data_IF_607060682476
#
_entry.id   IF_607060682476
#
_cell.length_a   1.000
_cell.length_b   1.000
_cell.length_c   1.000
_cell.angle_alpha   90.00
_cell.angle_beta   90.00
_cell.angle_gamma   90.00
#
_symmetry.space_group_name_H-M   'P 1'
#
loop_
_entity.id
_entity.type
_entity.pdbx_description
1 polymer ?
#
# COMPACT_ATOMS: atom_id res chain seq x y z
N UNK A 1 26.27 -10.77 -0.15
CA UNK A 1 24.83 -11.15 -0.70
C UNK A 1 24.08 -10.47 -1.49
N UNK A 2 23.32 -10.60 -2.86
CA UNK A 2 22.47 -10.20 -3.07
C UNK A 2 21.07 -10.41 -2.69
N UNK A 3 20.46 -9.87 -1.62
CA UNK A 3 19.04 -10.66 -1.53
C UNK A 3 17.99 -10.11 -2.66
N UNK A 4 17.24 -11.27 -3.51
CA UNK A 4 16.57 -10.82 -4.71
C UNK A 4 15.10 -10.77 -3.90
N UNK A 5 14.27 -10.26 -4.39
CA UNK A 5 12.80 -9.70 -3.33
C UNK A 5 11.89 -8.92 -4.34
N UNK A 6 10.80 -9.22 -4.13
CA UNK A 6 10.18 -8.04 -4.18
C UNK A 6 9.50 -7.05 -3.70
N UNK A 7 9.45 -6.00 -4.54
CA UNK A 7 9.42 -4.37 -4.65
C UNK A 7 7.68 -4.20 -5.16
N UNK A 8 7.03 -4.42 -3.53
CA UNK A 8 5.52 -4.16 -4.02
C UNK A 8 4.81 -2.83 -4.04
N UNK A 9 4.28 -2.37 -4.87
CA UNK A 9 3.24 -1.07 -5.17
C UNK A 9 2.10 -1.19 -6.30
N UNK A 10 1.04 -0.46 -5.46
CA UNK A 10 0.29 -0.41 -5.76
C UNK A 10 -0.78 1.09 -5.85
N UNK A 11 -1.83 1.20 -6.75
CA UNK A 11 -2.14 2.39 -6.81
C UNK A 11 -3.98 2.37 -6.60
N UNK A 12 -4.26 3.11 -6.16
CA UNK A 12 -5.97 2.87 -5.59
C UNK A 12 -6.97 4.23 -5.39
N UNK A 13 -7.73 4.54 -5.83
CA UNK A 13 -8.92 5.42 -5.72
C UNK A 13 -8.88 5.83 -3.82
N UNK A 14 -9.45 4.43 -3.48
CA UNK A 14 -9.45 5.16 -1.62
C UNK A 14 -8.84 3.67 -1.23
N UNK A 15 -7.64 4.14 -0.32
CA UNK A 15 -7.07 3.44 0.96
C UNK A 15 -7.68 2.22 1.25
N UNK A 16 -9.05 2.20 2.24
CA UNK A 16 -9.53 0.97 2.38
C UNK A 16 -9.94 -0.25 1.76
N UNK A 17 -9.88 -0.12 0.10
CA UNK A 17 -9.84 -1.53 -0.64
C UNK A 17 -8.57 -2.31 -0.48
N UNK A 18 -7.24 -1.66 -0.30
CA UNK A 18 -5.92 -1.99 -0.25
C UNK A 18 -6.27 -2.39 1.14
N UNK A 19 -6.67 -1.56 2.31
CA UNK A 19 -6.45 -2.14 3.37
C UNK A 19 -7.17 -2.96 4.12
N UNK A 20 -8.41 -3.35 3.22
CA UNK A 20 -9.09 -4.99 3.49
C UNK A 20 -8.20 -6.21 2.90
N UNK A 21 -7.33 -6.17 1.73
CA UNK A 21 -6.77 -6.83 1.12
C UNK A 21 -5.32 -7.09 2.40
N UNK A 22 -4.74 -6.41 2.67
CA UNK A 22 -3.63 -6.35 3.49
C UNK A 22 -3.86 -7.35 5.01
N UNK A 23 -5.02 -6.73 5.48
CA UNK A 23 -5.88 -7.56 6.62
C UNK A 23 -6.12 -8.97 6.30
N UNK A 24 -6.96 -9.30 5.25
CA UNK A 24 -7.13 -10.58 5.26
C UNK A 24 -5.68 -11.53 4.78
N UNK A 25 -4.39 -10.60 3.85
CA UNK A 25 -3.28 -11.97 3.73
C UNK A 25 -2.71 -11.97 5.26
N UNK A 26 -3.01 -11.18 5.80
CA UNK A 26 -2.26 -10.98 7.48
C UNK A 26 -3.56 -11.99 8.32
N UNK A 27 -4.16 -12.46 7.97
CA UNK A 27 -4.98 -13.16 9.13
C UNK A 27 -6.21 -12.36 9.77
N UNK A 28 -5.68 -11.32 9.30
CA UNK A 28 -6.64 -10.54 10.46
C UNK A 28 -8.73 -10.08 10.64
N UNK A 29 -8.96 -10.55 9.30
CA UNK A 29 -10.10 -11.22 8.77
C UNK A 29 -10.81 -12.24 9.84
N UNK A 30 -10.00 -13.41 9.72
CA UNK A 30 -10.36 -14.85 9.64
C UNK A 30 -9.52 -15.61 10.65
N UNK A 31 -8.40 -15.13 10.48
CA UNK A 31 -7.57 -16.31 11.27
C UNK A 31 -6.20 -16.61 10.44
N UNK A 32 -6.74 -17.10 9.02
CA UNK A 32 -6.40 -17.64 7.74
C UNK A 32 -4.71 -16.38 7.29
N UNK A 33 -3.69 -16.73 7.48
CA UNK A 33 -3.04 -16.00 6.62
C UNK A 33 -2.57 -16.54 5.44
N UNK A 34 -2.01 -15.96 4.44
CA UNK A 34 -1.80 -15.74 3.44
C UNK A 34 -0.48 -17.09 3.09
N UNK A 35 -0.73 -18.09 2.19
CA UNK A 35 0.35 -18.67 2.04
C UNK A 35 1.38 -17.84 1.40
N UNK A 36 1.70 -17.05 0.49
CA UNK A 36 2.68 -16.46 0.14
C UNK A 36 4.15 -16.04 1.76
N UNK A 37 3.40 -15.83 3.04
CA UNK A 37 3.62 -15.35 3.84
C UNK A 37 4.58 -16.13 4.70
N UNK A 38 4.55 -17.31 4.22
CA UNK A 38 4.71 -18.57 4.34
C UNK A 38 6.49 -18.88 4.09
N UNK A 39 6.92 -18.06 2.96
CA UNK A 39 8.46 -18.04 2.19
C UNK A 39 8.76 -16.49 1.60
N UNK A 40 8.13 -15.36 2.06
CA UNK A 40 7.92 -14.14 1.92
C UNK A 40 7.68 -13.21 3.30
N UNK A 41 8.01 -11.97 3.47
CA UNK A 41 8.09 -11.42 4.28
C UNK A 41 8.31 -9.80 4.11
N UNK A 42 7.23 -8.93 4.29
CA UNK A 42 7.05 -7.41 4.12
C UNK A 42 8.15 -7.40 5.20
N UNK A 43 9.05 -6.29 4.88
CA UNK A 43 10.05 -5.80 5.42
C UNK A 43 10.04 -4.21 5.60
N UNK A 44 9.04 -3.95 4.64
CA UNK A 44 9.17 -2.25 4.50
C UNK A 44 7.28 -1.98 4.19
N UNK A 45 6.97 -0.91 4.71
CA UNK A 45 5.62 -0.56 4.00
C UNK A 45 5.01 0.81 4.51
N UNK A 46 4.69 1.28 3.73
CA UNK A 46 3.90 3.00 3.73
C UNK A 46 2.81 2.81 2.89
N UNK A 47 2.28 4.19 3.13
CA UNK A 47 0.66 4.91 2.36
C UNK A 47 1.16 5.71 1.80
N UNK A 48 1.39 6.24 1.13
CA UNK A 48 1.20 7.92 -0.04
C UNK A 48 0.17 8.07 -0.67
N UNK A 49 0.01 9.37 -0.56
CA UNK A 49 -0.79 10.04 -1.41
C UNK A 49 -0.41 10.61 -2.34
N UNK A 50 -0.59 10.61 -3.49
CA UNK A 50 -0.56 11.04 -4.96
C UNK A 50 -0.80 12.33 -5.75
N UNK A 51 -0.79 13.38 -5.08
CA UNK A 51 -1.53 14.89 -5.19
C UNK A 51 -1.24 14.58 -7.21
N UNK A 52 -3.41 14.97 -7.25
CA UNK A 52 -3.65 15.06 -8.33
C UNK A 52 -2.49 16.89 -9.24
N UNK A 53 -2.25 16.99 -10.28
CA UNK A 53 -1.77 18.61 -10.74
C UNK A 53 -2.63 19.57 -11.45
N UNK A 54 -2.77 20.63 -11.11
CA UNK A 54 -3.53 21.67 -11.51
C UNK A 54 -2.24 22.45 -12.71
N UNK A 55 -2.35 22.24 -13.73
CA UNK A 55 -1.01 23.07 -14.48
C UNK A 55 0.05 22.02 -14.42
N UNK A 56 1.19 22.72 -13.83
CA UNK A 56 2.70 22.30 -13.70
C UNK A 56 2.86 22.52 -12.17
N UNK A 57 1.57 22.90 -11.30
CA UNK A 57 1.78 22.83 -9.90
C UNK A 57 0.86 21.45 -8.81
N UNK A 58 1.33 21.03 -8.13
CA UNK A 58 0.71 20.07 -7.10
C UNK A 58 -0.85 20.45 -6.74
N UNK A 59 -1.73 20.49 -6.88
CA UNK A 59 -2.73 20.51 -6.36
C UNK A 59 -3.01 19.39 -5.09
N UNK A 60 -2.67 20.35 -4.10
CA UNK A 60 -2.82 19.66 -2.72
C UNK A 60 -4.09 20.17 -1.81
N UNK A 61 -5.05 20.55 -2.11
CA UNK A 61 -6.40 20.78 -1.26
C UNK A 61 -6.91 19.87 -0.59
N UNK A 62 -7.20 18.92 -1.18
CA UNK A 62 -7.77 17.34 -0.45
C UNK A 62 -6.70 16.93 1.28
N UNK A 63 -5.80 17.67 1.02
CA UNK A 63 -5.28 17.56 2.61
C UNK A 63 -4.99 19.03 3.00
N UNK A 64 -5.92 19.57 2.71
CA UNK A 64 -5.88 21.16 3.61
C UNK A 64 -4.42 21.68 3.10
N UNK A 65 -3.83 21.63 1.89
CA UNK A 65 -2.83 22.47 1.79
C UNK A 65 -2.74 23.76 0.77
N UNK A 66 -3.21 24.53 0.61
CA UNK A 66 -3.44 25.45 -0.34
C UNK A 66 -3.50 26.79 -0.35
#
# INVERSE_FOLDING_TARGET
MASTALYFVAFVESLDRFERVLHRMAGLEDGVVDGLLSFTRAIRGGYYFCPPLEGDRLDLRAVGVG
#
